data_IF_798147864703
#
_entry.id   IF_798147864703
#
_cell.length_a   1.000
_cell.length_b   1.000
_cell.length_c   1.000
_cell.angle_alpha   90.00
_cell.angle_beta   90.00
_cell.angle_gamma   90.00
#
_symmetry.space_group_name_H-M   'P 1'
#
loop_
_entity.id
_entity.type
_entity.pdbx_description
1 polymer ?
#
# COMPACT_ATOMS: atom_id res chain seq x y z
N UNK A 1 21.68 -36.54 -10.08
CA UNK A 1 21.12 -36.58 -11.31
C UNK A 1 22.21 -36.62 -12.14
N UNK A 2 22.11 -37.28 -12.89
CA UNK A 2 23.39 -37.35 -14.42
C UNK A 2 22.91 -36.78 -15.45
N UNK A 3 23.21 -35.39 -15.56
CA UNK A 3 22.60 -34.66 -16.81
C UNK A 3 22.83 -35.00 -18.34
N UNK A 4 23.57 -36.07 -18.32
CA UNK A 4 23.61 -36.90 -20.17
C UNK A 4 22.69 -37.38 -20.18
N UNK A 5 21.19 -37.52 -19.62
CA UNK A 5 20.24 -38.14 -20.44
C UNK A 5 18.61 -37.69 -21.08
N UNK A 6 19.18 -36.10 -21.03
CA UNK A 6 17.96 -35.73 -22.01
C UNK A 6 18.09 -35.49 -23.20
N UNK A 7 16.85 -36.15 -23.86
CA UNK A 7 16.83 -36.10 -25.11
C UNK A 7 16.67 -35.00 -26.25
N UNK A 8 17.84 -35.20 -27.16
CA UNK A 8 18.15 -33.74 -27.49
C UNK A 8 17.06 -33.04 -28.54
N UNK A 9 15.98 -33.65 -29.44
CA UNK A 9 14.74 -33.42 -29.15
C UNK A 9 13.72 -32.15 -27.91
N UNK A 10 14.02 -32.92 -26.51
CA UNK A 10 13.81 -31.81 -25.94
C UNK A 10 14.24 -30.84 -25.33
N UNK A 11 15.30 -30.65 -25.42
CA UNK A 11 16.14 -29.79 -25.42
C UNK A 11 16.32 -28.75 -26.55
N UNK A 12 16.42 -29.21 -27.70
CA UNK A 12 15.61 -28.32 -29.21
C UNK A 12 14.18 -27.55 -28.72
N UNK A 13 13.18 -28.36 -28.19
CA UNK A 13 11.73 -27.90 -27.75
C UNK A 13 12.19 -26.75 -26.73
N UNK A 14 12.71 -27.02 -25.83
CA UNK A 14 12.97 -25.61 -24.34
C UNK A 14 13.49 -24.85 -25.03
N UNK A 15 14.58 -25.13 -26.03
CA UNK A 15 15.56 -24.20 -26.73
C UNK A 15 14.49 -23.03 -27.38
N UNK A 16 13.17 -23.79 -27.90
CA UNK A 16 12.94 -22.31 -28.85
C UNK A 16 11.98 -22.08 -28.30
N UNK A 17 11.53 -22.20 -27.39
CA UNK A 17 10.36 -22.20 -26.35
C UNK A 17 10.78 -21.07 -24.99
N UNK A 18 12.54 -20.65 -24.90
CA UNK A 18 13.05 -20.20 -24.08
C UNK A 18 12.88 -18.54 -24.53
N UNK A 19 11.76 -17.75 -24.68
CA UNK A 19 11.92 -16.24 -25.00
C UNK A 19 12.56 -15.21 -23.74
N UNK A 20 13.63 -14.46 -24.01
CA UNK A 20 14.16 -13.61 -23.05
C UNK A 20 13.32 -12.68 -22.42
N UNK A 21 13.37 -13.29 -21.00
CA UNK A 21 12.73 -12.66 -19.77
C UNK A 21 12.98 -11.42 -19.44
N UNK A 22 12.46 -10.51 -19.45
CA UNK A 22 12.84 -8.99 -19.14
C UNK A 22 13.15 -9.21 -17.15
N UNK A 23 14.01 -9.07 -16.54
CA UNK A 23 14.07 -8.99 -15.21
C UNK A 23 12.93 -7.73 -14.71
N UNK A 24 12.55 -7.92 -13.56
CA UNK A 24 11.68 -7.00 -12.47
C UNK A 24 12.49 -6.26 -12.53
N UNK A 25 12.22 -4.85 -12.27
CA UNK A 25 13.09 -3.49 -11.77
C UNK A 25 12.81 -3.92 -9.92
N UNK A 26 13.69 -3.44 -9.30
CA UNK A 26 13.80 -4.06 -8.05
C UNK A 26 12.78 -3.70 -7.21
N UNK A 27 12.46 -4.10 -6.15
CA UNK A 27 11.40 -3.69 -5.48
C UNK A 27 11.47 -2.46 -4.97
N UNK A 28 12.46 -1.82 -3.97
CA UNK A 28 13.02 -0.25 -3.71
C UNK A 28 12.91 0.31 -4.98
N UNK A 29 13.04 0.01 -5.84
CA UNK A 29 13.32 1.85 -7.23
C UNK A 29 11.48 1.38 -7.65
N UNK A 30 10.71 0.09 -7.76
CA UNK A 30 9.51 0.16 -7.72
C UNK A 30 8.85 0.79 -6.75
N UNK A 31 9.17 1.16 -5.29
CA UNK A 31 8.60 1.73 -4.19
C UNK A 31 9.27 3.37 -4.61
N UNK A 32 9.79 3.79 -4.80
CA UNK A 32 10.36 4.68 -5.01
C UNK A 32 9.75 5.59 -6.71
N UNK A 33 9.47 4.85 -7.33
CA UNK A 33 8.42 5.43 -8.28
C UNK A 33 7.24 5.95 -7.70
N UNK A 34 6.16 5.42 -6.94
CA UNK A 34 5.55 5.81 -5.87
C UNK A 34 5.74 6.80 -5.12
N UNK A 35 6.89 7.64 -5.13
CA UNK A 35 7.53 9.06 -4.29
C UNK A 35 6.45 10.27 -4.61
N UNK A 36 6.54 10.50 -6.20
CA UNK A 36 5.33 11.71 -6.71
C UNK A 36 4.17 11.51 -5.96
N UNK A 37 3.55 9.95 -5.87
CA UNK A 37 2.30 9.87 -5.35
C UNK A 37 1.91 10.09 -3.87
N UNK A 38 3.18 9.85 -3.12
CA UNK A 38 2.85 10.09 -1.70
C UNK A 38 3.00 11.47 -1.38
N UNK A 39 3.73 12.40 -2.19
CA UNK A 39 4.27 13.42 -1.72
C UNK A 39 2.70 14.70 -2.65
N UNK A 40 1.75 14.05 -3.56
CA UNK A 40 0.70 14.49 -3.81
C UNK A 40 0.13 14.22 -2.94
N UNK A 41 -0.06 13.17 -1.95
CA UNK A 41 -0.85 13.11 -1.42
C UNK A 41 -0.56 13.92 0.13
N UNK A 42 0.95 13.83 0.45
CA UNK A 42 1.30 14.83 1.39
C UNK A 42 1.01 16.02 1.77
N UNK A 43 1.15 16.55 0.74
CA UNK A 43 0.79 18.31 -0.01
C UNK A 43 -0.54 18.47 -0.61
N UNK A 44 -1.22 17.48 -1.31
CA UNK A 44 -2.15 18.32 -2.38
C UNK A 44 -3.67 18.11 -1.41
N UNK A 45 -3.37 16.78 -0.45
CA UNK A 45 -4.65 16.52 0.42
C UNK A 45 -4.75 18.49 1.14
N UNK A 46 -3.55 18.30 2.32
CA UNK A 46 -3.86 19.77 2.94
C UNK A 46 -4.43 20.93 1.86
N UNK A 47 -3.34 21.06 0.97
CA UNK A 47 -3.42 22.16 0.27
C UNK A 47 -5.09 22.50 -0.08
N UNK A 48 -5.73 21.10 -0.71
CA UNK A 48 -7.04 21.10 -0.84
C UNK A 48 -8.35 20.82 0.16
N UNK A 49 -8.13 20.75 1.30
CA UNK A 49 -8.53 21.32 2.21
C UNK A 49 -8.60 22.21 2.95
N UNK A 50 -7.09 23.01 2.91
CA UNK A 50 -7.09 24.56 2.96
C UNK A 50 -7.87 25.32 2.16
N UNK A 51 -7.98 25.28 0.90
CA UNK A 51 -8.57 26.32 -0.32
C UNK A 51 -9.76 26.22 -0.18
N UNK A 52 -10.57 24.74 0.00
CA UNK A 52 -12.38 24.45 0.18
C UNK A 52 -12.79 25.05 1.49
N UNK A 53 -11.93 24.98 2.38
CA UNK A 53 -12.42 25.00 3.99
C UNK A 53 -12.15 25.71 4.79
N UNK A 54 -10.73 26.73 4.35
CA UNK A 54 -10.18 28.08 4.87
C UNK A 54 -9.54 27.29 6.22
N UNK A 55 -9.15 25.99 5.96
CA UNK A 55 -8.58 25.33 7.27
C UNK A 55 -6.75 25.64 7.26
N UNK A 56 -6.85 26.29 8.55
CA UNK A 56 -5.49 26.12 9.20
C UNK A 56 -4.25 25.31 9.15
N UNK A 57 -3.16 24.79 8.56
CA UNK A 57 -2.46 23.81 8.19
C UNK A 57 -1.72 23.45 10.00
N UNK A 58 -1.33 21.91 10.14
CA UNK A 58 -0.59 21.77 11.46
C UNK A 58 0.98 22.94 11.28
N UNK A 59 0.95 22.98 12.35
CA UNK A 59 2.28 23.85 12.43
C UNK A 59 3.56 23.08 11.56
N UNK A 60 4.83 23.77 11.21
CA UNK A 60 5.74 22.30 11.21
C UNK A 60 6.35 21.65 11.56
N UNK A 61 6.51 21.46 12.64
CA UNK A 61 6.59 20.34 13.36
C UNK A 61 6.01 19.54 13.01
N UNK A 62 4.53 19.20 12.67
CA UNK A 62 3.83 18.32 11.89
C UNK A 62 4.56 17.73 10.98
N UNK A 63 4.38 18.59 10.17
CA UNK A 63 5.17 18.20 9.01
C UNK A 63 6.29 16.94 9.09
N UNK A 64 7.13 17.06 9.69
CA UNK A 64 8.10 16.68 9.84
C UNK A 64 8.00 15.07 10.26
N UNK A 65 7.26 15.17 11.00
CA UNK A 65 6.40 13.36 11.56
C UNK A 65 5.60 13.01 10.47
N UNK A 66 4.86 13.94 9.64
CA UNK A 66 4.63 13.36 8.33
C UNK A 66 5.39 12.59 7.12
N UNK A 67 6.63 12.89 7.03
CA UNK A 67 7.58 13.20 6.43
C UNK A 67 8.39 11.76 7.01
N UNK A 68 8.36 11.30 8.07
CA UNK A 68 8.81 10.36 8.40
C UNK A 68 7.90 9.12 8.30
N UNK A 69 6.55 8.99 8.27
CA UNK A 69 5.15 7.88 7.99
C UNK A 69 5.40 8.28 6.74
N UNK A 70 5.94 9.15 5.72
CA UNK A 70 5.69 8.91 4.36
C UNK A 70 6.91 7.81 4.27
N UNK A 71 8.01 8.45 4.58
CA UNK A 71 9.26 7.23 4.36
C UNK A 71 8.94 6.05 4.96
N UNK A 72 8.08 5.81 6.00
CA UNK A 72 8.20 4.47 6.65
C UNK A 72 7.24 3.57 5.36
N UNK A 73 5.76 4.44 5.13
CA UNK A 73 5.19 4.07 3.99
C UNK A 73 5.82 3.09 2.59
N UNK A 74 7.04 3.78 2.07
CA UNK A 74 7.57 3.23 1.24
C UNK A 74 8.70 2.29 1.51
N UNK A 75 9.06 2.16 2.55
CA UNK A 75 9.83 0.99 3.05
C UNK A 75 8.69 -0.48 3.02
N UNK A 76 7.62 -0.10 3.82
CA UNK A 76 6.45 -1.14 3.43
C UNK A 76 5.65 -1.34 2.20
N UNK A 77 5.80 -0.50 1.09
CA UNK A 77 5.65 -0.56 -0.44
C UNK A 77 6.63 -1.29 -0.75
N UNK A 78 7.95 -1.42 -0.45
CA UNK A 78 9.19 -2.17 -0.80
C UNK A 78 8.31 -3.35 -0.79
N UNK A 79 8.72 -3.68 0.80
CA UNK A 79 8.84 -4.91 1.67
C UNK A 79 6.77 -5.89 0.45
N UNK A 80 6.13 -4.98 0.34
CA UNK A 80 4.90 -5.51 -0.33
C UNK A 80 6.06 -6.08 -1.87
N UNK A 81 6.47 -5.21 -2.21
CA UNK A 81 6.87 -5.55 -4.04
C UNK A 81 7.99 -6.87 -3.87
N UNK A 82 8.41 -6.72 -2.93
CA UNK A 82 9.60 -8.03 -2.40
C UNK A 82 8.39 -9.53 -2.47
N UNK A 83 7.47 -9.20 -1.46
CA UNK A 83 6.29 -10.16 -1.24
C UNK A 83 5.80 -10.68 -2.60
N UNK A 84 5.64 -9.74 -3.26
CA UNK A 84 5.10 -10.02 -4.93
C UNK A 84 5.98 -11.62 -5.91
N UNK A 85 7.40 -11.14 -5.52
CA UNK A 85 8.50 -12.25 -6.34
C UNK A 85 8.27 -13.49 -5.52
N UNK A 86 8.08 -14.34 -6.52
CA UNK A 86 8.26 -15.49 -5.89
C UNK A 86 9.87 -15.86 -5.92
N UNK A 87 10.20 -16.44 -4.59
CA UNK A 87 11.08 -16.81 -3.96
C UNK A 87 11.96 -15.90 -3.13
N UNK A 88 11.07 -14.81 -2.71
CA UNK A 88 11.71 -13.51 -2.33
C UNK A 88 10.29 -12.83 -1.29
N UNK A 89 9.84 -14.02 -0.90
CA UNK A 89 8.67 -13.88 0.23
C UNK A 89 9.60 -13.51 1.34
N UNK A 90 8.60 -12.57 1.98
CA UNK A 90 9.18 -12.02 3.57
C UNK A 90 8.47 -13.00 4.84
N UNK A 91 9.98 -13.09 5.63
CA UNK A 91 9.41 -14.20 6.79
C UNK A 91 8.75 -13.95 7.75
N UNK A 92 7.82 -14.29 8.67
CA UNK A 92 6.78 -14.24 9.13
C UNK A 92 7.54 -13.06 10.07
N UNK A 93 8.51 -13.45 11.05
CA UNK A 93 9.37 -12.33 12.03
C UNK A 93 9.53 -11.11 11.35
N UNK A 94 10.20 -10.80 10.03
CA UNK A 94 9.74 -9.38 9.85
C UNK A 94 8.84 -8.89 9.42
N UNK A 95 7.66 -9.93 8.78
CA UNK A 95 6.16 -9.07 8.28
C UNK A 95 5.73 -9.07 9.86
N UNK A 96 5.79 -9.69 11.17
CA UNK A 96 5.52 -9.17 12.15
C UNK A 96 6.46 -7.96 12.95
N UNK A 97 7.80 -7.76 12.68
CA UNK A 97 8.44 -6.62 12.93
C UNK A 97 7.83 -5.58 11.97
N UNK A 98 7.52 -5.76 10.54
CA UNK A 98 7.03 -4.67 10.45
C UNK A 98 5.89 -3.66 10.53
N UNK A 99 4.69 -5.12 10.66
CA UNK A 99 3.66 -4.97 11.02
C UNK A 99 3.60 -3.56 13.01
N UNK A 100 4.09 -4.37 13.57
CA UNK A 100 4.52 -3.63 14.88
C UNK A 100 5.15 -2.12 14.42
N UNK A 101 6.01 -2.12 13.95
CA UNK A 101 6.87 -0.95 13.36
C UNK A 101 6.26 0.13 12.87
N UNK A 102 5.23 -0.26 12.40
CA UNK A 102 3.87 0.56 11.69
C UNK A 102 3.01 1.31 12.75
N UNK A 103 2.68 0.17 13.31
CA UNK A 103 1.41 0.32 14.37
C UNK A 103 2.23 1.20 15.29
N UNK A 104 3.30 1.16 16.01
CA UNK A 104 4.04 2.08 16.90
C UNK A 104 4.37 3.62 16.34
N UNK A 105 4.98 3.27 14.43
CA UNK A 105 4.80 5.07 14.56
C UNK A 105 3.54 5.60 13.79
N UNK A 106 2.78 4.62 13.77
CA UNK A 106 0.85 4.79 13.51
C UNK A 106 0.84 5.87 15.09
N UNK A 107 0.77 5.19 16.40
CA UNK A 107 0.62 5.39 17.37
C UNK A 107 1.24 7.29 17.57
N UNK A 108 2.47 6.76 17.92
CA UNK A 108 3.64 7.50 18.27
C UNK A 108 3.44 9.12 17.62
N UNK A 109 3.43 9.28 15.86
CA UNK A 109 3.35 10.52 15.53
C UNK A 109 1.49 11.13 15.49
N UNK A 110 0.92 10.32 15.81
CA UNK A 110 -0.68 10.87 16.10
C UNK A 110 -0.60 11.17 17.49
N UNK A 111 0.14 11.15 18.43
CA UNK A 111 0.29 10.88 19.84
C UNK A 111 0.54 12.34 20.08
N UNK A 112 1.32 12.93 19.30
CA UNK A 112 1.95 14.17 19.21
C UNK A 112 0.69 15.32 18.69
N UNK A 113 -0.25 14.69 17.95
CA UNK A 113 -1.14 15.44 17.69
C UNK A 113 -2.41 15.84 18.74
N UNK A 114 -2.13 16.65 19.86
CA UNK A 114 -3.19 16.64 20.62
C UNK A 114 -3.97 18.56 20.28
N UNK A 115 -4.99 18.08 19.75
CA UNK A 115 -6.03 19.63 20.03
C UNK A 115 -6.69 19.96 21.16
N UNK A 116 -6.25 21.00 21.73
CA UNK A 116 -6.90 21.52 22.84
C UNK A 116 -8.39 21.59 23.24
N UNK A 117 -9.28 21.56 21.92
CA UNK A 117 -10.20 21.58 22.20
C UNK A 117 -11.12 20.12 21.43
N UNK A 118 -11.46 19.85 22.15
CA UNK A 118 -12.51 18.47 22.20
C UNK A 118 -14.07 19.27 21.42
N UNK A 119 -13.95 17.64 20.16
CA UNK A 119 -15.57 17.71 19.66
C UNK A 119 -16.37 17.50 20.27
N UNK A 120 -17.81 18.27 20.21
CA UNK A 120 -18.81 18.07 20.29
C UNK A 120 -19.31 16.72 19.67
N UNK A 121 -19.36 15.76 20.84
CA UNK A 121 -20.42 14.10 20.86
C UNK A 121 -21.07 14.14 19.35
N UNK A 122 -22.02 15.18 19.06
CA UNK A 122 -22.65 15.90 17.69
C UNK A 122 -22.19 15.66 16.47
N UNK A 123 -20.49 16.56 16.26
CA UNK A 123 -20.17 16.48 15.63
C UNK A 123 -19.25 15.03 14.94
N UNK A 124 -19.19 14.48 15.83
CA UNK A 124 -18.05 13.43 16.19
C UNK A 124 -18.66 12.15 15.03
N UNK A 125 -19.56 11.54 14.53
CA UNK A 125 -19.99 10.91 13.30
C UNK A 125 -19.68 11.79 11.92
N UNK A 126 -19.62 12.90 12.32
CA UNK A 126 -19.70 13.55 10.69
C UNK A 126 -18.09 13.78 10.72
N UNK A 127 -17.36 13.78 11.47
CA UNK A 127 -15.44 14.54 11.12
C UNK A 127 -15.36 12.72 10.90
N UNK A 128 -15.45 11.66 11.74
CA UNK A 128 -15.53 10.18 11.61
C UNK A 128 -15.65 9.79 9.77
N UNK A 129 -16.78 10.04 9.40
CA UNK A 129 -16.87 9.44 8.10
C UNK A 129 -16.23 10.73 6.81
N UNK A 130 -16.25 12.17 6.90
CA UNK A 130 -15.54 12.84 6.40
C UNK A 130 -14.21 12.30 6.83
N UNK A 131 -13.67 12.39 7.26
CA UNK A 131 -11.70 11.89 7.73
C UNK A 131 -11.96 10.33 6.95
N UNK A 132 -12.54 9.38 6.83
CA UNK A 132 -12.57 7.99 6.57
C UNK A 132 -12.86 8.38 4.78
N UNK A 133 -13.68 8.99 4.57
CA UNK A 133 -14.29 9.15 2.91
C UNK A 133 -13.20 9.71 2.34
N UNK A 134 -12.47 10.95 2.72
CA UNK A 134 -11.29 11.61 2.02
C UNK A 134 -9.79 10.94 2.15
N UNK A 135 -9.98 10.23 3.13
CA UNK A 135 -8.67 9.53 3.25
C UNK A 135 -9.05 8.15 2.27
N UNK A 136 -9.95 7.38 1.78
CA UNK A 136 -10.13 6.05 1.48
C UNK A 136 -10.34 6.42 -0.36
N UNK A 137 -10.94 7.67 -0.57
CA UNK A 137 -11.03 8.15 -1.58
C UNK A 137 -10.03 8.52 -2.99
N UNK A 138 -9.21 9.54 -2.14
CA UNK A 138 -7.63 10.16 -2.68
C UNK A 138 -7.01 9.05 -2.56
N UNK A 139 -6.67 7.76 -1.80
CA UNK A 139 -6.02 6.70 -1.76
C UNK A 139 -6.59 5.19 -2.65
N UNK A 140 -7.65 5.49 -3.33
CA UNK A 140 -7.80 4.71 -4.08
C UNK A 140 -6.88 4.53 -5.73
N UNK A 141 -7.08 6.14 -6.15
CA UNK A 141 -6.02 6.19 -7.56
C UNK A 141 -4.74 5.79 -7.50
N UNK A 142 -3.82 6.28 -6.00
CA UNK A 142 -2.56 5.94 -5.18
C UNK A 142 -2.54 4.32 -5.02
N UNK A 143 -3.69 3.33 -4.82
CA UNK A 143 -3.37 1.71 -4.92
C UNK A 143 -3.23 1.30 -5.87
N UNK A 144 -3.91 1.62 -7.37
CA UNK A 144 -4.38 1.50 -8.62
C UNK A 144 -2.55 0.84 -9.12
N UNK A 145 -1.72 2.05 -8.89
CA UNK A 145 -0.31 1.66 -9.37
C UNK A 145 0.58 0.58 -8.69
N UNK A 146 0.30 0.47 -7.49
CA UNK A 146 0.81 -0.79 -6.53
C UNK A 146 0.60 -1.91 -7.02
N UNK A 147 -0.83 -1.94 -7.16
CA UNK A 147 -1.67 -3.06 -7.07
C UNK A 147 -1.18 -3.74 -8.96
N UNK A 148 -1.26 -2.97 -9.43
CA UNK A 148 -0.87 -3.02 -11.04
C UNK A 148 0.57 -3.91 -10.89
N UNK A 149 1.70 -3.13 -10.24
CA UNK A 149 2.94 -3.72 -10.41
C UNK A 149 3.16 -5.02 -9.46
N UNK A 150 1.99 -5.14 -8.44
CA UNK A 150 2.23 -6.55 -7.71
C UNK A 150 1.25 -7.56 -8.68
N UNK A 151 0.71 -7.28 -9.38
CA UNK A 151 -0.33 -8.07 -10.65
C UNK A 151 0.91 -8.71 -11.82
N UNK A 152 1.88 -7.74 -12.05
CA UNK A 152 3.17 -8.34 -12.82
C UNK A 152 4.11 -9.18 -12.70
N UNK A 153 4.06 -9.33 -10.98
CA UNK A 153 5.37 -10.19 -10.49
C UNK A 153 5.05 -11.58 -10.07
N UNK A 154 3.90 -12.22 -10.41
CA UNK A 154 3.23 -13.36 -10.08
C UNK A 154 3.22 -13.60 -8.93
N UNK A 155 2.84 -13.23 -7.77
CA UNK A 155 3.31 -13.61 -6.10
C UNK A 155 2.23 -14.89 -6.03
N UNK A 156 3.18 -15.83 -4.95
CA UNK A 156 2.77 -16.86 -4.41
C UNK A 156 1.77 -16.70 -3.18
N UNK A 157 1.84 -15.12 -2.92
CA UNK A 157 0.89 -14.97 -1.78
C UNK A 157 0.28 -13.85 -2.15
N UNK A 158 -0.57 -13.35 -3.34
CA UNK A 158 -1.16 -12.27 -3.45
C UNK A 158 -1.68 -11.28 -2.44
N UNK A 159 -2.27 -12.05 -1.84
CA UNK A 159 -3.17 -10.97 -0.36
C UNK A 159 -2.48 -10.61 0.53
N UNK A 160 -1.39 -11.04 1.05
CA UNK A 160 -0.31 -10.89 1.76
C UNK A 160 0.76 -9.44 1.32
N UNK A 161 1.03 -9.40 -0.19
CA UNK A 161 1.45 -8.27 -1.19
C UNK A 161 0.48 -7.63 -1.47
N UNK A 162 -0.32 -7.34 -1.25
CA UNK A 162 -1.74 -6.77 -1.63
C UNK A 162 -2.16 -5.75 -0.47
N UNK A 163 -1.91 -6.89 0.51
CA UNK A 163 -2.21 -6.58 1.72
C UNK A 163 -1.20 -4.82 2.38
N UNK A 164 0.34 -5.23 2.41
CA UNK A 164 1.25 -4.82 2.54
C UNK A 164 1.81 -2.94 1.76
N UNK A 165 0.83 -3.41 0.04
CA UNK A 165 0.50 -2.32 -0.66
C UNK A 165 -0.57 -1.36 -0.15
N UNK A 166 -1.60 -1.66 0.59
CA UNK A 166 -2.76 -0.99 1.36
C UNK A 166 -2.27 -0.74 2.26
N UNK A 167 -1.26 -1.08 3.09
CA UNK A 167 -0.75 -0.34 4.45
C UNK A 167 -0.37 0.68 3.84
N UNK A 168 1.31 0.67 2.90
CA UNK A 168 2.12 1.67 2.42
C UNK A 168 1.39 2.99 2.12
N UNK A 169 0.19 2.52 1.02
CA UNK A 169 -0.28 4.02 0.59
C UNK A 169 -1.73 4.58 1.98
N UNK A 170 -2.21 3.53 2.67
CA UNK A 170 -2.76 4.09 3.80
C UNK A 170 -2.23 4.74 4.90
N UNK A 171 -0.50 4.63 5.18
CA UNK A 171 -0.29 5.32 5.89
C UNK A 171 0.22 6.78 5.18
N UNK A 172 0.73 6.53 3.89
CA UNK A 172 0.81 7.56 3.22
C UNK A 172 -0.34 8.93 3.50
N UNK A 173 -1.24 8.20 3.23
CA UNK A 173 -2.65 8.73 3.24
C UNK A 173 -2.73 9.55 4.33
N UNK A 174 -2.84 8.85 5.25
CA UNK A 174 -2.77 9.23 6.84
C UNK A 174 -1.79 10.62 7.07
N UNK A 175 -0.11 10.49 6.81
CA UNK A 175 0.86 11.20 6.57
C UNK A 175 0.20 12.85 6.39
N UNK A 176 -0.89 12.59 4.63
CA UNK A 176 -1.46 14.31 5.02
C UNK A 176 -2.63 15.08 5.39
N UNK A 177 -3.19 13.37 5.59
CA UNK A 177 -4.84 13.81 6.34
C UNK A 177 -4.68 13.92 7.53
N UNK A 178 -3.42 14.02 8.39
CA UNK A 178 -3.55 14.68 10.05
C UNK A 178 -2.88 15.99 9.67
N UNK A 179 -2.61 16.64 8.51
CA UNK A 179 -1.85 18.07 8.45
C UNK A 179 -2.82 19.21 8.52
N UNK A 180 -4.56 18.19 8.39
CA UNK A 180 -5.69 19.07 8.14
C UNK A 180 -6.78 18.72 9.18
N UNK A 181 -6.20 17.48 9.70
CA UNK A 181 -7.69 16.65 10.78
C UNK A 181 -7.14 17.74 11.76
N UNK A 182 -8.18 18.52 12.55
CA UNK A 182 -8.41 19.13 13.81
C UNK A 182 -8.86 18.36 14.99
N UNK A 183 -9.16 17.23 14.74
CA UNK A 183 -9.68 16.55 15.92
C UNK A 183 -8.59 15.36 16.18
N UNK A 184 -7.71 15.85 17.40
CA UNK A 184 -6.62 15.41 18.03
C UNK A 184 -7.25 14.50 18.88
N UNK A 185 -8.52 14.00 19.37
CA UNK A 185 -9.28 12.92 20.15
C UNK A 185 -8.14 11.78 19.64
N UNK A 186 -8.27 10.95 20.35
CA UNK A 186 -7.72 9.71 20.51
C UNK A 186 -8.37 8.47 19.71
N UNK A 187 -9.98 8.54 20.18
CA UNK A 187 -10.66 7.95 19.76
C UNK A 187 -11.09 7.85 18.61
N UNK A 188 -10.99 9.50 17.95
CA UNK A 188 -11.12 9.94 16.49
C UNK A 188 -10.19 9.26 15.74
N UNK A 189 -8.47 9.57 15.90
CA UNK A 189 -7.70 9.11 15.44
C UNK A 189 -7.39 7.55 14.80
N UNK A 190 -8.00 7.13 15.87
CA UNK A 190 -7.70 5.72 16.18
C UNK A 190 -8.84 5.09 15.29
N UNK A 191 -10.22 5.50 15.16
CA UNK A 191 -11.35 5.22 14.48
C UNK A 191 -11.20 5.72 13.20
N UNK A 192 -10.96 6.31 12.70
CA UNK A 192 -11.00 7.34 11.80
C UNK A 192 -9.66 7.12 10.61
N UNK A 193 -9.31 7.17 11.49
CA UNK A 193 -6.88 6.92 10.46
C UNK A 193 -6.89 5.97 10.55
N UNK A 194 -6.93 4.91 11.83
CA UNK A 194 -6.53 3.85 11.89
C UNK A 194 -7.68 2.67 10.75
N UNK A 195 -9.17 2.77 10.74
CA UNK A 195 -10.34 2.49 10.28
C UNK A 195 -10.05 2.29 8.53
N UNK A 196 -9.49 3.96 8.45
CA UNK A 196 -9.05 4.35 6.57
C UNK A 196 -7.77 2.85 6.24
N UNK A 197 -6.88 3.00 6.71
CA UNK A 197 -5.81 2.04 6.98
C UNK A 197 -6.00 0.97 6.67
N UNK A 198 -6.82 0.32 8.16
CA UNK A 198 -7.58 -0.64 7.59
C UNK A 198 -8.45 -1.42 6.90
N UNK A 199 -9.14 -0.30 6.05
CA UNK A 199 -9.44 -0.44 4.71
C UNK A 199 -9.23 -0.86 3.90
N UNK A 200 -8.26 -0.28 3.11
CA UNK A 200 -7.23 0.22 2.40
C UNK A 200 -6.20 -1.44 2.40
N UNK A 201 -6.06 -1.53 3.85
CA UNK A 201 -5.50 -2.74 3.94
C UNK A 201 -6.35 -3.88 3.15
N UNK A 202 -7.45 -4.19 3.43
CA UNK A 202 -8.32 -4.97 2.76
C UNK A 202 -8.38 -4.77 1.94
N UNK A 203 -9.11 -3.80 1.53
CA UNK A 203 -8.78 -3.15 -0.63
C UNK A 203 -7.97 -3.55 -1.23
N UNK A 204 -6.18 -3.82 -0.92
CA UNK A 204 -5.15 -4.26 -1.47
C UNK A 204 -5.15 -5.30 -1.41
N UNK A 205 -5.37 -6.40 -0.30
CA UNK A 205 -5.21 -8.09 -0.25
C UNK A 205 -6.28 -8.13 -1.26
N UNK A 206 -7.57 -7.93 -1.18
CA UNK A 206 -8.53 -8.43 -2.02
C UNK A 206 -8.12 -8.42 -3.67
N UNK A 207 -8.24 -6.76 -3.87
CA UNK A 207 -7.92 -6.52 -5.10
C UNK A 207 -6.85 -7.18 -5.93
N UNK A 208 -5.35 -7.77 -5.40
CA UNK A 208 -3.94 -8.66 -5.82
C UNK A 208 -4.84 -9.88 -5.27
N UNK A 209 -5.67 -10.30 -4.83
CA UNK A 209 -6.09 -11.68 -4.87
C UNK A 209 -7.20 -11.74 -6.14
N UNK A 210 -8.10 -11.14 -6.24
CA UNK A 210 -8.60 -10.83 -7.62
C UNK A 210 -8.32 -10.67 -8.46
N UNK A 211 -7.43 -10.01 -8.66
CA UNK A 211 -6.55 -10.29 -9.89
C UNK A 211 -5.81 -11.43 -10.22
N UNK A 212 -5.10 -12.12 -9.67
CA UNK A 212 -4.51 -13.43 -9.57
C UNK A 212 -5.68 -14.55 -9.79
N UNK A 213 -6.72 -14.39 -8.87
CA UNK A 213 -7.68 -15.74 -9.45
C UNK A 213 -8.40 -15.29 -10.80
N UNK A 214 -8.47 -13.77 -11.36
CA UNK A 214 -9.17 -13.89 -12.64
C UNK A 214 -8.10 -13.98 -13.73
N UNK A 215 -6.45 -13.87 -13.63
CA UNK A 215 -5.55 -14.35 -14.38
C UNK A 215 -5.18 -16.10 -14.41
N UNK A 216 -5.51 -16.65 -13.62
CA UNK A 216 -5.31 -17.88 -13.66
C UNK A 216 -6.51 -18.77 -14.19
N UNK A 217 -7.86 -18.24 -13.92
CA UNK A 217 -8.95 -18.76 -14.61
C UNK A 217 -8.75 -18.51 -16.45
N UNK A 218 -8.14 -16.99 -16.48
CA UNK A 218 -7.84 -17.17 -18.07
C UNK A 218 -6.87 -17.61 -18.66
N UNK A 219 -5.86 -18.31 -17.81
CA UNK A 219 -4.38 -19.14 -18.07
C UNK A 219 -5.17 -20.82 -18.54
N UNK A 220 -6.19 -20.92 -17.72
CA UNK A 220 -6.60 -22.59 -17.89
C UNK A 220 -7.14 -22.66 -19.23
N UNK A 221 -8.51 -21.57 -19.25
CA UNK A 221 -9.20 -21.66 -20.35
C UNK A 221 -8.31 -21.59 -21.83
N UNK A 222 -7.52 -20.94 -21.86
CA UNK A 222 -6.44 -20.99 -22.77
C UNK A 222 -5.71 -22.02 -23.13
N UNK A 223 -5.47 -22.61 -22.42
CA UNK A 223 -4.82 -23.98 -22.68
C UNK A 223 -5.73 -25.01 -23.26
N UNK A 224 -6.80 -25.26 -22.52
CA UNK A 224 -7.91 -25.81 -23.04
C UNK A 224 -8.34 -25.72 -24.41
N UNK A 225 -7.95 -24.91 -24.88
CA UNK A 225 -8.48 -24.53 -26.86
C UNK A 225 -7.30 -24.70 -27.57
N UNK A 226 -6.37 -25.22 -26.89
CA UNK A 226 -5.04 -26.00 -27.80
C UNK A 226 -4.50 -27.42 -27.85
N UNK A 227 -5.48 -28.35 -26.98
CA UNK A 227 -5.21 -29.74 -27.05
C UNK A 227 -6.62 -30.61 -27.54
#
# INVERSE_FOLDING_TARGET
MNESNIPAALYDVVRRDLKPVRSLVSPERRALALLPVGIALLVGLPEFWSWKSHVVLAPWSSWGTSVVEMLLSLVILAAGFREAVPGRELHNRALTVLLCVSAATFIAVNATMRSPFGISPAHWLRWLRECVVTAVTFSIPALIAPAWLVSRALPNRPGVAGALCGLGVGLMADAGLRLFCWDGDYAHVLVAHGGAILILVALGALSATLIERIKSRVRRIGATDHG
#
